data_IF_255951516939
#
_entry.id   IF_255951516939
#
_cell.length_a   1.000
_cell.length_b   1.000
_cell.length_c   1.000
_cell.angle_alpha   90.00
_cell.angle_beta   90.00
_cell.angle_gamma   90.00
#
_symmetry.space_group_name_H-M   'P 1'
#
loop_
_entity.id
_entity.type
_entity.pdbx_description
1 polymer ?
#
# COMPACT_ATOMS: atom_id res chain seq x y z
N UNK A 1 0.22 -16.33 -4.84
CA UNK A 1 -1.20 -16.63 -5.68
C UNK A 1 -0.22 -18.15 -6.33
N UNK A 2 -1.03 -19.26 -6.41
CA UNK A 2 -0.94 -20.85 -6.94
C UNK A 2 -1.57 -20.77 -8.29
N UNK A 3 -1.30 -21.20 -9.07
CA UNK A 3 -2.15 -21.83 -10.25
C UNK A 3 -3.61 -22.35 -10.47
N UNK A 4 -4.35 -22.52 -9.28
CA UNK A 4 -5.68 -23.13 -8.94
C UNK A 4 -6.90 -22.14 -8.70
N UNK A 5 -7.02 -21.34 -9.27
CA UNK A 5 -7.82 -20.05 -8.88
C UNK A 5 -8.59 -20.02 -10.07
N UNK A 6 -9.90 -20.34 -10.11
CA UNK A 6 -11.04 -20.93 -11.09
C UNK A 6 -11.38 -19.81 -12.33
N UNK A 7 -11.08 -18.33 -11.60
CA UNK A 7 -11.22 -17.37 -12.11
C UNK A 7 -9.80 -17.31 -13.65
N UNK A 8 -8.81 -17.68 -13.03
CA UNK A 8 -7.59 -17.36 -13.80
C UNK A 8 -6.75 -18.93 -13.67
N UNK A 9 -7.54 -20.24 -14.28
CA UNK A 9 -6.42 -21.36 -14.04
C UNK A 9 -5.22 -21.34 -14.96
N UNK A 10 -4.13 -22.09 -14.12
CA UNK A 10 -2.65 -21.99 -15.04
C UNK A 10 -1.63 -20.61 -14.68
N UNK A 11 -2.49 -19.89 -14.07
CA UNK A 11 -1.09 -18.72 -13.90
C UNK A 11 -0.89 -18.07 -12.52
N UNK A 12 0.39 -17.84 -12.15
CA UNK A 12 0.82 -17.92 -11.06
C UNK A 12 0.99 -16.67 -10.51
N UNK A 13 1.60 -16.02 -9.48
CA UNK A 13 2.05 -14.60 -8.52
C UNK A 13 2.45 -14.50 -7.50
N UNK A 14 3.77 -15.30 -7.21
CA UNK A 14 4.35 -15.62 -5.83
C UNK A 14 4.62 -14.54 -5.26
N UNK A 15 4.65 -13.38 -5.74
CA UNK A 15 5.17 -11.78 -5.40
C UNK A 15 4.10 -11.00 -5.21
N UNK A 16 2.82 -11.88 -5.65
CA UNK A 16 1.86 -10.90 -5.12
C UNK A 16 1.82 -9.32 -5.81
N UNK A 17 2.08 -9.46 -7.35
CA UNK A 17 2.70 -7.63 -8.10
C UNK A 17 1.29 -7.43 -8.10
N UNK A 18 0.40 -6.11 -8.39
CA UNK A 18 -0.64 -5.81 -8.46
C UNK A 18 -1.87 -6.69 -7.76
N UNK A 19 -1.36 -7.06 -6.74
CA UNK A 19 -2.39 -7.98 -5.86
C UNK A 19 -3.14 -7.22 -4.98
N UNK A 20 -4.02 -6.13 -5.26
CA UNK A 20 -4.94 -5.03 -4.28
C UNK A 20 -6.01 -5.00 -4.91
N UNK A 21 -7.25 -4.99 -4.15
CA UNK A 21 -8.57 -5.00 -4.25
C UNK A 21 -9.02 -3.66 -5.22
N UNK A 22 -9.39 -3.81 -6.24
CA UNK A 22 -9.85 -3.05 -7.39
C UNK A 22 -11.32 -2.95 -7.88
N UNK A 23 -12.07 -2.08 -7.27
CA UNK A 23 -13.62 -2.57 -7.87
C UNK A 23 -14.07 -3.81 -7.23
N UNK A 24 -14.82 -4.24 -7.88
CA UNK A 24 -15.22 -5.12 -7.53
C UNK A 24 -14.18 -6.63 -7.65
N UNK A 25 -13.14 -6.31 -8.24
CA UNK A 25 -12.33 -7.71 -8.18
C UNK A 25 -11.21 -7.85 -6.99
N UNK A 26 -11.03 -8.69 -6.16
CA UNK A 26 -10.50 -8.93 -5.24
C UNK A 26 -8.98 -8.86 -5.44
N UNK A 27 -8.31 -8.52 -4.43
CA UNK A 27 -6.64 -8.55 -4.26
C UNK A 27 -5.75 -9.94 -5.67
N UNK A 28 -6.74 -11.19 -5.31
CA UNK A 28 -6.21 -12.41 -5.55
C UNK A 28 -6.47 -12.38 -7.45
N UNK A 29 -8.00 -11.58 -7.53
CA UNK A 29 -8.39 -11.56 -8.95
C UNK A 29 -7.34 -10.77 -9.49
N UNK A 30 -6.83 -9.36 -9.26
CA UNK A 30 -6.20 -8.32 -9.97
C UNK A 30 -4.59 -9.04 -9.86
N UNK A 31 -4.09 -9.51 -9.08
CA UNK A 31 -3.14 -9.94 -8.84
C UNK A 31 -2.67 -10.97 -9.75
N UNK A 32 -3.91 -12.08 -10.53
CA UNK A 32 -3.80 -13.17 -11.26
C UNK A 32 -3.64 -12.39 -12.61
N UNK A 33 -5.20 -11.33 -12.58
CA UNK A 33 -5.17 -10.71 -13.89
C UNK A 33 -4.06 -9.70 -14.47
N UNK A 34 -2.69 -9.28 -13.60
CA UNK A 34 -1.99 -8.63 -13.81
C UNK A 34 -1.27 -10.01 -14.37
N UNK A 35 -0.53 -11.26 -14.00
CA UNK A 35 0.52 -12.46 -14.46
C UNK A 35 -0.27 -12.95 -15.56
N UNK A 36 -1.59 -12.95 -15.92
CA UNK A 36 -2.13 -13.31 -16.93
C UNK A 36 -1.91 -12.56 -18.66
N UNK A 37 -1.42 -11.05 -18.51
CA UNK A 37 -1.24 -10.51 -19.65
C UNK A 37 0.02 -10.60 -19.87
N UNK A 38 0.19 -10.57 -21.24
CA UNK A 38 1.59 -10.31 -21.75
C UNK A 38 2.25 -8.45 -21.25
N UNK A 39 3.52 -8.52 -21.03
CA UNK A 39 3.83 -7.50 -20.71
C UNK A 39 5.27 -7.84 -19.82
N UNK A 40 5.71 -6.56 -19.38
CA UNK A 40 7.40 -6.63 -18.56
C UNK A 40 7.47 -8.11 -17.74
N UNK A 41 8.81 -8.37 -17.13
CA UNK A 41 9.07 -9.24 -16.36
C UNK A 41 8.80 -10.84 -17.00
N UNK A 42 8.80 -11.10 -17.85
CA UNK A 42 8.85 -11.96 -18.46
C UNK A 42 6.74 -12.90 -18.40
N UNK A 43 6.01 -11.60 -18.37
CA UNK A 43 4.43 -11.99 -18.36
C UNK A 43 4.12 -12.73 -19.86
N UNK A 44 3.24 -13.28 -19.95
CA UNK A 44 2.55 -14.27 -18.97
C UNK A 44 2.62 -15.24 -17.89
N UNK A 45 2.89 -15.32 -16.59
CA UNK A 45 3.74 -16.27 -15.81
C UNK A 45 2.58 -17.45 -15.69
N UNK A 46 2.46 -17.99 -16.84
CA UNK A 46 2.15 -19.54 -16.68
C UNK A 46 2.68 -20.67 -16.45
N UNK A 47 3.83 -20.18 -15.65
CA UNK A 47 4.07 -21.24 -15.14
C UNK A 47 5.15 -20.79 -13.96
N UNK A 48 5.34 -22.17 -12.74
CA UNK A 48 5.96 -21.52 -11.71
C UNK A 48 7.02 -20.61 -11.59
N UNK A 49 8.33 -21.34 -12.34
CA UNK A 49 9.48 -20.46 -12.58
C UNK A 49 9.73 -18.81 -13.77
N UNK A 50 8.53 -18.65 -14.49
CA UNK A 50 8.00 -17.57 -14.98
C UNK A 50 7.97 -16.57 -13.88
N UNK A 51 7.06 -16.97 -13.10
CA UNK A 51 6.42 -15.90 -11.82
C UNK A 51 7.44 -15.72 -10.98
N UNK A 52 8.50 -17.18 -10.51
CA UNK A 52 9.40 -16.81 -9.46
C UNK A 52 10.20 -16.15 -10.31
N UNK A 53 11.17 -16.05 -11.40
CA UNK A 53 11.90 -15.32 -12.05
C UNK A 53 11.17 -13.73 -12.28
N UNK A 54 10.22 -13.35 -12.76
CA UNK A 54 9.86 -12.22 -13.08
C UNK A 54 9.18 -11.56 -11.88
N UNK A 55 8.58 -12.16 -11.02
CA UNK A 55 8.10 -11.71 -9.43
C UNK A 55 9.55 -10.85 -8.69
N UNK A 56 10.72 -11.62 -8.82
CA UNK A 56 12.09 -11.39 -8.28
C UNK A 56 12.70 -10.50 -8.95
N UNK A 57 12.57 -10.33 -10.62
CA UNK A 57 13.18 -9.02 -11.23
C UNK A 57 12.60 -7.81 -11.17
N UNK A 58 10.85 -8.11 -10.94
CA UNK A 58 10.28 -6.73 -10.47
C UNK A 58 10.30 -6.36 -9.21
N UNK A 59 10.34 -7.13 -8.15
CA UNK A 59 10.84 -6.91 -7.04
C UNK A 59 12.35 -6.14 -7.21
N UNK A 60 13.95 -6.88 -7.39
CA UNK A 60 14.82 -5.77 -7.61
C UNK A 60 14.43 -4.62 -8.44
N UNK A 61 13.93 -4.31 -9.10
CA UNK A 61 14.06 -3.44 -9.99
C UNK A 61 13.04 -1.95 -9.16
N UNK A 62 12.21 -2.70 -8.52
CA UNK A 62 10.72 -1.12 -8.23
C UNK A 62 11.51 -1.43 -6.59
N UNK A 63 12.05 -2.14 -5.99
CA UNK A 63 12.12 -2.07 -4.44
C UNK A 63 13.47 -1.95 -4.36
N UNK A 64 14.29 -2.94 -4.57
CA UNK A 64 16.05 -3.02 -3.99
C UNK A 64 16.29 -1.78 -4.71
N UNK A 65 16.66 -2.09 -6.00
CA UNK A 65 17.44 -0.37 -6.72
C UNK A 65 16.85 0.71 -6.05
N UNK A 66 15.94 0.73 -6.04
CA UNK A 66 15.14 2.39 -5.16
C UNK A 66 15.44 2.32 -3.80
N UNK A 67 16.10 1.52 -3.52
CA UNK A 67 16.86 2.00 -1.60
C UNK A 67 15.81 1.28 -1.21
N UNK A 68 14.92 0.44 -1.08
CA UNK A 68 13.77 -0.04 -0.35
C UNK A 68 14.16 -1.80 -0.35
N UNK A 69 15.59 -1.78 0.08
CA UNK A 69 16.47 -3.20 0.10
C UNK A 69 16.08 -4.32 1.65
N UNK A 70 15.31 -3.61 2.34
CA UNK A 70 15.71 -4.26 3.42
C UNK A 70 14.01 -4.66 4.18
N UNK A 71 13.31 -5.48 5.02
CA UNK A 71 11.96 -5.55 4.75
C UNK A 71 11.29 -4.34 5.28
N UNK A 72 12.00 -3.89 6.48
CA UNK A 72 11.54 -2.56 6.82
C UNK A 72 11.48 -1.11 5.70
N UNK A 73 12.38 -1.21 5.06
CA UNK A 73 12.36 -0.29 4.07
C UNK A 73 11.47 -0.60 2.93
N UNK A 74 11.18 -1.72 2.17
CA UNK A 74 10.22 -1.80 1.25
C UNK A 74 8.82 -1.84 2.05
N UNK A 75 8.47 -1.94 3.07
CA UNK A 75 7.39 -1.76 4.00
C UNK A 75 6.96 -0.25 3.99
N UNK A 76 7.94 0.38 4.49
CA UNK A 76 7.71 1.76 5.22
C UNK A 76 8.07 3.30 4.50
N UNK A 77 9.14 3.01 3.46
CA UNK A 77 9.57 3.56 1.99
C UNK A 77 10.04 4.92 2.86
N UNK A 78 10.84 5.07 3.94
CA UNK A 78 11.23 6.20 4.78
C UNK A 78 12.38 6.74 4.17
N UNK A 79 12.91 6.13 3.25
CA UNK A 79 14.77 6.97 2.81
C UNK A 79 14.43 6.95 0.77
N UNK A 80 14.82 7.52 0.26
CA UNK A 80 15.21 7.99 -1.22
C UNK A 80 13.92 8.89 -1.72
N UNK A 81 13.54 8.16 -2.30
CA UNK A 81 12.68 9.47 -3.32
C UNK A 81 11.45 8.31 -3.13
N UNK A 82 9.68 9.33 -3.38
CA UNK A 82 8.55 9.00 -2.95
C UNK A 82 8.49 8.42 -1.67
N UNK A 83 9.12 9.02 -0.76
CA UNK A 83 8.83 9.05 0.55
C UNK A 83 7.47 8.39 1.04
N UNK A 84 7.40 7.68 1.89
CA UNK A 84 5.97 7.06 2.73
C UNK A 84 4.84 6.68 1.42
N UNK A 85 4.84 6.65 0.24
CA UNK A 85 4.13 5.94 -0.60
C UNK A 85 5.39 4.74 -1.44
N UNK A 86 4.61 3.71 -2.40
CA UNK A 86 5.34 3.13 -2.48
C UNK A 86 5.48 1.71 -1.94
N UNK A 87 4.51 1.38 -1.06
CA UNK A 87 5.20 0.26 -0.24
C UNK A 87 4.29 -0.56 -0.31
N UNK A 88 5.93 -1.99 -0.26
CA UNK A 88 5.23 -3.81 -1.02
C UNK A 88 3.84 -4.34 -0.83
N UNK A 89 3.54 -3.89 0.86
CA UNK A 89 2.21 -4.68 1.36
C UNK A 89 1.56 -3.43 2.47
N UNK A 90 0.38 -3.90 2.83
CA UNK A 90 -0.54 -3.06 3.34
C UNK A 90 -0.37 -3.16 5.05
N UNK A 91 0.30 -4.71 5.20
CA UNK A 91 -0.32 -5.51 6.37
C UNK A 91 0.96 -4.70 7.12
N UNK A 92 0.67 -3.80 8.35
CA UNK A 92 1.84 -3.21 8.98
C UNK A 92 2.68 -4.04 10.20
N UNK A 93 2.47 -4.94 10.32
CA UNK A 93 3.59 -6.18 10.75
C UNK A 93 3.82 -6.66 9.81
N UNK A 94 3.86 -7.01 8.72
CA UNK A 94 4.22 -7.34 7.69
C UNK A 94 6.26 -7.70 7.53
N UNK A 95 6.83 -6.50 7.94
CA UNK A 95 8.14 -6.27 8.00
C UNK A 95 8.45 -7.35 9.10
N UNK A 96 7.97 -6.95 10.52
CA UNK A 96 8.29 -7.55 11.18
C UNK A 96 8.31 -9.26 11.17
N UNK A 97 6.80 -10.02 11.04
CA UNK A 97 6.54 -10.96 10.55
C UNK A 97 7.61 -11.82 9.54
N UNK A 98 8.31 -11.20 8.25
CA UNK A 98 8.88 -11.29 7.57
C UNK A 98 10.47 -11.47 7.94
N UNK A 99 10.97 -10.83 8.93
CA UNK A 99 11.85 -10.62 9.52
C UNK A 99 12.42 -11.96 10.43
N UNK A 100 11.36 -12.08 11.35
CA UNK A 100 11.36 -12.68 12.05
C UNK A 100 11.21 -14.39 11.51
N UNK A 101 10.54 -14.69 10.33
CA UNK A 101 10.60 -15.64 9.59
C UNK A 101 12.43 -15.92 9.32
N UNK A 102 12.87 -14.99 8.45
CA UNK A 102 14.09 -15.01 8.29
C UNK A 102 15.14 -15.17 9.12
N UNK A 103 14.81 -14.53 10.12
CA UNK A 103 15.76 -14.77 11.36
C UNK A 103 15.44 -16.09 12.13
N UNK A 104 14.93 -17.28 12.10
CA UNK A 104 14.57 -18.09 12.09
C UNK A 104 15.26 -18.96 11.12
N UNK A 105 15.04 -18.80 9.72
CA UNK A 105 16.00 -19.92 8.72
C UNK A 105 17.08 -19.36 8.66
N UNK A 106 17.76 -18.19 9.20
CA UNK A 106 19.26 -17.90 9.60
C UNK A 106 19.95 -18.53 10.67
N UNK A 107 19.27 -18.91 11.02
CA UNK A 107 19.50 -19.59 12.40
C UNK A 107 20.63 -20.48 12.52
N UNK A 108 20.69 -21.38 11.35
CA UNK A 108 21.59 -22.72 11.31
C UNK A 108 22.92 -22.07 10.50
N UNK A 109 23.01 -20.63 10.10
CA UNK A 109 24.01 -19.96 9.50
C UNK A 109 24.68 -18.84 10.24
N UNK A 110 24.18 -19.04 11.91
CA UNK A 110 24.80 -17.66 12.76
C UNK A 110 26.25 -17.12 12.45
N UNK A 111 27.16 -17.52 11.80
CA UNK A 111 28.34 -17.12 11.85
C UNK A 111 29.00 -16.33 10.67
N UNK A 112 27.89 -16.74 9.92
CA UNK A 112 27.78 -15.60 8.47
C UNK A 112 27.86 -14.21 8.85
N UNK A 113 28.38 -12.96 8.43
CA UNK A 113 28.57 -11.92 8.00
C UNK A 113 27.40 -11.41 7.79
N UNK A 114 26.75 -10.63 8.64
CA UNK A 114 25.09 -10.19 8.71
C UNK A 114 25.53 -8.57 8.64
N UNK A 115 25.09 -7.73 7.40
CA UNK A 115 25.02 -5.77 7.03
C UNK A 115 23.69 -5.66 7.51
N UNK A 116 23.30 -5.19 8.63
CA UNK A 116 22.30 -4.31 9.22
C UNK A 116 22.06 -2.84 8.92
N UNK A 117 20.99 -2.63 7.90
CA UNK A 117 20.49 -1.08 7.92
C UNK A 117 19.45 -0.72 9.22
N UNK A 118 19.66 0.27 9.97
CA UNK A 118 18.61 0.58 10.76
C UNK A 118 18.24 1.92 10.81
N UNK A 119 17.16 2.35 10.23
CA UNK A 119 16.43 3.89 10.16
C UNK A 119 16.46 4.81 11.47
N UNK A 120 17.23 5.73 11.46
CA UNK A 120 16.98 6.15 13.21
C UNK A 120 16.32 7.18 12.55
N UNK A 121 15.60 7.82 13.14
CA UNK A 121 14.62 9.07 12.88
C UNK A 121 14.61 10.05 13.98
N UNK A 122 14.82 11.43 13.40
CA UNK A 122 14.74 12.33 14.59
C UNK A 122 13.45 12.66 15.26
N UNK A 123 13.73 12.80 16.46
CA UNK A 123 13.06 12.68 17.91
C UNK A 123 12.36 11.82 18.29
N UNK A 124 12.67 10.87 18.02
CA UNK A 124 12.56 8.95 18.13
C UNK A 124 12.20 9.18 19.83
N UNK A 125 10.97 8.59 20.24
CA UNK A 125 10.20 8.45 21.27
C UNK A 125 11.43 7.24 22.39
N UNK A 126 11.39 7.70 23.37
CA UNK A 126 12.27 7.03 24.24
C UNK A 126 11.85 5.68 24.83
N UNK A 127 10.25 5.51 24.62
CA UNK A 127 9.41 4.34 24.96
C UNK A 127 8.81 4.07 23.54
N UNK A 128 9.13 2.98 23.21
CA UNK A 128 8.21 1.70 22.25
C UNK A 128 6.65 1.94 22.42
N UNK A 129 6.45 2.52 20.65
CA UNK A 129 4.81 2.44 20.66
C UNK A 129 4.41 1.16 20.88
N UNK A 130 2.91 0.67 21.83
CA UNK A 130 2.80 -0.52 21.08
C UNK A 130 2.22 -1.05 20.11
N UNK A 131 2.49 -2.70 19.67
CA UNK A 131 2.73 -2.83 18.58
C UNK A 131 0.52 -2.94 18.47
N UNK A 132 0.57 -2.14 16.81
CA UNK A 132 -0.51 -2.42 16.31
C UNK A 132 -1.09 -3.67 16.61
N UNK A 133 -3.18 -3.81 17.06
CA UNK A 133 -3.59 -4.85 17.69
C UNK A 133 -4.11 -5.49 15.92
N UNK A 134 -3.74 -4.69 15.01
CA UNK A 134 -4.03 -5.66 13.44
C UNK A 134 -3.98 -4.85 12.22
N UNK A 135 -3.74 -5.16 11.32
CA UNK A 135 -3.73 -4.93 10.36
C UNK A 135 -4.80 -3.35 9.92
N UNK A 136 -5.62 -3.27 10.35
CA UNK A 136 -6.87 -2.29 9.93
C UNK A 136 -7.08 -2.52 8.71
N UNK A 137 -7.91 -1.52 8.36
CA UNK A 137 -8.33 -1.01 6.85
C UNK A 137 -7.17 -0.06 6.22
N UNK A 138 -6.73 -0.18 5.08
CA UNK A 138 -6.00 0.66 4.16
C UNK A 138 -6.77 1.86 3.85
N UNK A 139 -8.10 1.80 3.89
CA UNK A 139 -9.33 2.55 3.21
C UNK A 139 -9.26 3.94 3.88
N UNK A 140 -8.17 4.71 3.40
CA UNK A 140 -8.23 6.27 3.69
C UNK A 140 -9.22 7.56 3.16
N UNK A 141 -9.91 6.55 2.02
CA UNK A 141 -10.82 7.94 1.06
C UNK A 141 -12.57 8.03 1.65
N UNK A 142 -12.47 8.85 1.39
CA UNK A 142 -14.08 9.69 1.56
C UNK A 142 -15.53 8.95 0.61
N UNK A 143 -16.21 8.40 1.02
CA UNK A 143 -17.21 8.25 0.22
C UNK A 143 -18.52 9.32 -0.26
N UNK A 144 -18.19 10.55 0.62
CA UNK A 144 -18.93 11.79 0.53
C UNK A 144 -18.12 13.02 0.92
N UNK A 145 -17.96 14.08 0.07
CA UNK A 145 -17.62 15.51 0.25
C UNK A 145 -18.60 16.51 0.04
N UNK A 146 -18.99 17.54 0.65
CA UNK A 146 -19.89 18.09 -0.12
C UNK A 146 -19.91 19.77 0.99
N UNK A 147 -20.14 20.80 0.17
CA UNK A 147 -20.46 21.97 1.15
C UNK A 147 -21.84 22.66 0.75
N UNK A 148 -22.50 22.96 1.89
CA UNK A 148 -23.92 23.63 1.77
C UNK A 148 -23.93 24.47 0.92
N UNK A 149 -25.35 24.51 -0.15
CA UNK A 149 -25.43 25.63 -0.82
C UNK A 149 -24.38 25.92 -2.03
N UNK A 150 -23.65 25.34 -1.98
CA UNK A 150 -22.37 25.55 -3.03
C UNK A 150 -21.58 23.81 -3.79
N UNK A 151 -21.08 24.21 -4.97
CA UNK A 151 -20.76 23.07 -5.78
C UNK A 151 -19.12 22.98 -5.90
N UNK A 152 -18.67 21.95 -5.48
CA UNK A 152 -17.47 21.87 -5.32
C UNK A 152 -16.81 22.08 -7.08
N UNK A 153 -15.59 22.19 -7.02
CA UNK A 153 -14.69 22.18 -8.50
C UNK A 153 -12.95 21.54 -8.21
N UNK A 154 -12.88 20.75 -8.89
CA UNK A 154 -14.05 19.39 -9.60
C UNK A 154 -15.38 18.85 -8.60
N UNK A 155 -16.02 18.34 -9.36
CA UNK A 155 -17.27 17.22 -8.61
C UNK A 155 -16.36 16.51 -7.63
N UNK A 156 -17.10 15.89 -6.29
CA UNK A 156 -16.28 15.05 -5.44
C UNK A 156 -16.08 13.87 -6.34
N UNK A 157 -14.53 12.88 -6.08
CA UNK A 157 -14.22 12.12 -6.55
C UNK A 157 -13.35 11.64 -5.53
N UNK A 158 -13.09 10.57 -5.01
CA UNK A 158 -12.45 9.55 -3.65
C UNK A 158 -10.80 9.56 -4.15
N UNK A 159 -10.89 9.62 -5.33
CA UNK A 159 -9.11 10.13 -5.53
C UNK A 159 -8.72 11.14 -5.28
N UNK A 160 -9.63 12.47 -5.81
CA UNK A 160 -9.15 14.13 -5.73
C UNK A 160 -8.95 14.32 -4.08
N UNK A 161 -8.13 15.20 -4.21
CA UNK A 161 -7.42 15.60 -2.67
C UNK A 161 -7.83 17.40 -3.13
N UNK A 162 -8.10 17.94 -3.73
CA UNK A 162 -8.15 19.58 -3.60
C UNK A 162 -9.49 19.84 -4.53
N UNK A 163 -10.52 20.54 -3.77
CA UNK A 163 -11.31 20.95 -4.10
C UNK A 163 -11.50 22.44 -3.98
N UNK A 164 -11.79 23.50 -4.91
CA UNK A 164 -12.33 25.01 -4.92
C UNK A 164 -13.85 25.38 -4.77
N UNK A 165 -14.11 26.00 -3.85
CA UNK A 165 -15.25 26.74 -3.49
C UNK A 165 -15.19 28.52 -4.33
N UNK A 166 -16.56 28.70 -5.03
CA UNK A 166 -16.72 29.98 -5.04
C UNK A 166 -17.82 30.43 -4.06
N UNK A 167 -17.55 31.30 -3.54
CA UNK A 167 -18.68 31.94 -2.02
C UNK A 167 -18.81 33.29 -2.14
N UNK A 168 -19.66 34.25 -2.31
CA UNK A 168 -19.79 35.35 -1.49
C UNK A 168 -18.91 36.25 -0.81
N UNK A 169 -18.59 37.48 -0.81
CA UNK A 169 -17.87 37.77 0.25
C UNK A 169 -18.55 38.08 1.62
N UNK A 170 -19.90 38.05 1.53
CA UNK A 170 -20.56 38.16 2.47
C UNK A 170 -20.73 36.79 3.65
N UNK A 171 -20.45 35.61 2.82
CA UNK A 171 -20.42 34.96 3.61
C UNK A 171 -18.84 34.30 4.45
N UNK A 172 -19.50 34.17 5.74
CA UNK A 172 -18.83 34.30 7.09
C UNK A 172 -18.25 32.61 7.58
N UNK A 173 -18.94 31.29 6.98
CA UNK A 173 -18.32 30.56 7.13
C UNK A 173 -19.52 29.60 6.06
N UNK A 174 -19.21 28.10 6.46
CA UNK A 174 -20.04 27.64 5.30
C UNK A 174 -19.93 26.11 6.02
N UNK A 175 -20.65 25.25 5.72
CA UNK A 175 -21.05 23.59 6.75
C UNK A 175 -20.16 22.30 5.24
N UNK A 176 -19.02 22.18 5.35
CA UNK A 176 -18.54 21.34 5.04
C UNK A 176 -19.12 20.01 5.60
N UNK A 177 -19.65 19.25 4.74
CA UNK A 177 -20.36 17.55 5.58
C UNK A 177 -19.43 16.71 4.74
N UNK A 178 -18.64 15.61 4.78
CA UNK A 178 -17.66 14.86 4.30
C UNK A 178 -17.99 13.17 5.55
N UNK A 179 -17.97 12.43 4.60
CA UNK A 179 -18.00 10.61 5.49
C UNK A 179 -16.97 9.96 4.81
N UNK A 180 -16.87 9.24 5.67
CA UNK A 180 -15.19 8.38 5.43
C UNK A 180 -15.79 7.24 4.35
N UNK A 181 -15.22 6.57 3.78
CA UNK A 181 -15.55 5.40 2.92
C UNK A 181 -15.34 4.31 3.93
N UNK A 182 -14.83 4.17 4.18
CA UNK A 182 -14.57 2.66 5.44
C UNK A 182 -15.12 3.38 7.11
N UNK A 183 -16.15 2.43 7.81
CA UNK A 183 -16.62 2.35 8.86
C UNK A 183 -15.64 2.71 10.24
N UNK A 184 -14.27 2.14 9.97
CA UNK A 184 -13.71 2.71 10.50
C UNK A 184 -12.49 3.65 10.94
N UNK A 185 -12.63 4.40 9.55
CA UNK A 185 -11.94 5.28 9.76
C UNK A 185 -12.73 6.82 10.25
N UNK A 186 -11.93 8.06 10.28
CA UNK A 186 -12.65 8.89 11.22
C UNK A 186 -12.16 10.43 9.97
N UNK A 187 -13.45 10.88 9.92
CA UNK A 187 -13.01 12.28 9.25
C UNK A 187 -12.66 13.33 10.51
N UNK A 188 -11.56 14.48 10.24
CA UNK A 188 -11.46 15.54 10.95
C UNK A 188 -11.60 16.59 10.19
N UNK A 189 -12.06 18.05 10.57
CA UNK A 189 -12.02 19.50 9.81
C UNK A 189 -13.31 19.27 9.02
N UNK A 190 -14.70 18.78 9.03
CA UNK A 190 -15.88 18.87 8.65
C UNK A 190 -16.72 19.31 9.21
N UNK A 191 -17.53 19.91 9.23
CA UNK A 191 -19.06 20.97 10.12
C UNK A 191 -18.66 22.21 9.34
N UNK A 192 -18.88 23.11 10.72
CA UNK A 192 -18.80 24.72 10.28
C UNK A 192 -17.18 25.28 10.15
N UNK A 193 -16.94 26.18 9.00
CA UNK A 193 -15.43 26.02 8.64
C UNK A 193 -15.56 27.96 8.25
#
# INVERSE_FOLDING_TARGET
>A
ISGNYSGYPGYYNFFNVEAYQSGSMSAIQTGLRYASQSGSYGRPWDTVEKSIIGGAQNYGDNYVKAGQNTFYLKKFNVQGSNLYKHQYMTNIQGAASEAERLSKAYSSVKDSALEFQIPVYNNMLETACAAPVGDGSPNNKLSSLSAEGYSLTPSFGKDTESYNLIVNTSVSSIQVNAAAADSKASVSGAGSI
#
